data_IF_943643063043
#
_entry.id   IF_943643063043
#
_cell.length_a   1.000
_cell.length_b   1.000
_cell.length_c   1.000
_cell.angle_alpha   90.00
_cell.angle_beta   90.00
_cell.angle_gamma   90.00
#
_symmetry.space_group_name_H-M   'P 1'
#
loop_
_entity.id
_entity.type
_entity.pdbx_description
1 polymer ?
#
# COMPACT_ATOMS: atom_id res chain seq x y z
N UNK A 1 2.17 -15.28 7.44
CA UNK A 1 2.87 -15.18 6.22
C UNK A 1 3.26 -13.91 6.21
N UNK A 2 4.78 -13.29 5.79
CA UNK A 2 5.39 -12.22 5.48
C UNK A 2 5.44 -11.60 3.64
N UNK A 3 5.19 -11.08 3.48
CA UNK A 3 5.67 -10.45 1.99
C UNK A 3 6.74 -9.14 2.41
N UNK A 4 7.72 -9.00 2.23
CA UNK A 4 8.64 -7.33 2.26
C UNK A 4 8.53 -7.54 0.78
N UNK A 5 8.25 -6.12 0.49
CA UNK A 5 8.83 -5.41 -0.91
C UNK A 5 9.27 -4.26 -0.99
N UNK A 6 9.87 -3.34 -1.88
CA UNK A 6 10.12 -2.41 -2.10
C UNK A 6 10.03 -1.81 -3.50
N UNK A 7 9.00 -1.06 -3.50
CA UNK A 7 8.37 -0.83 -4.76
C UNK A 7 9.22 0.13 -5.48
N UNK A 8 8.98 0.83 -6.87
CA UNK A 8 9.74 1.61 -7.37
C UNK A 8 9.41 2.86 -7.36
N UNK A 9 10.50 4.00 -7.48
CA UNK A 9 9.92 5.91 -6.84
C UNK A 9 9.02 5.83 -7.83
N UNK A 10 8.46 7.26 -7.85
CA UNK A 10 7.77 7.74 -8.64
C UNK A 10 8.38 8.14 -9.84
N UNK A 11 9.82 7.99 -9.82
CA UNK A 11 10.53 8.59 -10.80
C UNK A 11 11.14 7.19 -12.00
N UNK A 12 10.39 6.27 -11.64
CA UNK A 12 10.64 4.82 -11.98
C UNK A 12 9.56 4.82 -13.33
N UNK A 13 9.56 4.25 -14.41
CA UNK A 13 8.88 4.24 -15.54
C UNK A 13 7.31 2.91 -15.40
N UNK A 14 6.21 3.30 -16.02
CA UNK A 14 5.42 3.04 -15.40
C UNK A 14 5.39 1.57 -15.59
N UNK A 15 6.20 0.69 -16.91
CA UNK A 15 6.30 -0.29 -16.68
C UNK A 15 6.91 -1.16 -16.04
N UNK A 16 8.08 -0.25 -15.00
CA UNK A 16 8.79 -0.79 -14.13
C UNK A 16 7.34 -1.42 -13.06
N UNK A 17 6.38 0.09 -12.80
CA UNK A 17 5.50 -0.05 -11.82
C UNK A 17 4.47 -0.90 -12.37
N UNK A 18 4.13 -1.24 -12.83
CA UNK A 18 3.63 -2.08 -13.68
C UNK A 18 4.02 -3.88 -12.79
N UNK A 19 5.38 -4.10 -13.88
CA UNK A 19 6.10 -5.40 -13.53
C UNK A 19 6.23 -5.49 -11.93
N UNK A 20 6.28 -4.74 -11.45
CA UNK A 20 6.70 -4.97 -9.86
C UNK A 20 4.87 -5.62 -8.94
N UNK A 21 3.89 -4.73 -9.45
CA UNK A 21 2.47 -5.14 -8.50
C UNK A 21 1.91 -6.61 -9.27
N UNK A 22 2.45 -6.94 -10.90
CA UNK A 22 2.00 -8.18 -11.33
C UNK A 22 2.85 -9.47 -10.57
N UNK A 23 3.96 -9.07 -10.30
CA UNK A 23 5.10 -10.04 -9.86
C UNK A 23 4.64 -10.27 -8.22
N UNK A 24 4.04 -9.05 -7.36
CA UNK A 24 3.75 -8.94 -6.07
C UNK A 24 2.65 -9.67 -6.00
N UNK A 25 1.30 -9.66 -6.78
CA UNK A 25 0.31 -10.26 -7.18
C UNK A 25 0.27 -11.71 -7.28
N UNK A 26 1.29 -11.85 -7.99
CA UNK A 26 1.49 -13.27 -8.46
C UNK A 26 1.98 -14.10 -6.95
N UNK A 27 3.37 -13.59 -6.16
CA UNK A 27 3.33 -14.15 -5.20
C UNK A 27 2.62 -13.80 -4.17
N UNK A 28 1.17 -13.04 -3.73
CA UNK A 28 0.48 -12.87 -2.57
C UNK A 28 -0.81 -14.11 -3.27
N UNK A 29 -1.10 -14.63 -4.87
CA UNK A 29 -2.05 -15.17 -5.00
C UNK A 29 -1.53 -16.73 -5.01
N UNK A 30 -0.14 -16.91 -4.98
CA UNK A 30 0.75 -18.48 -4.55
C UNK A 30 0.61 -18.59 -3.13
N UNK A 31 0.89 -17.29 -2.41
CA UNK A 31 0.44 -17.76 -1.22
C UNK A 31 -0.41 -17.99 0.23
N UNK A 32 -0.50 -19.22 0.03
CA UNK A 32 -1.07 -19.87 0.97
C UNK A 32 -1.13 -19.41 2.60
N UNK A 33 -2.52 -18.70 2.87
CA UNK A 33 -2.41 -18.23 4.18
C UNK A 33 -3.81 -18.77 4.89
N UNK A 34 -3.74 -19.25 6.36
CA UNK A 34 -4.56 -19.84 6.42
C UNK A 34 -5.69 -18.60 7.74
N UNK A 35 -4.88 -17.83 8.18
CA UNK A 35 -5.09 -16.89 8.94
C UNK A 35 -4.74 -15.11 8.84
N UNK A 36 -3.87 -15.10 8.15
CA UNK A 36 -3.38 -13.61 7.76
C UNK A 36 -2.34 -13.60 6.91
N UNK A 37 -2.24 -12.45 5.96
CA UNK A 37 -1.16 -12.21 5.38
C UNK A 37 -0.34 -10.63 6.08
N UNK A 38 0.58 -10.09 5.81
CA UNK A 38 1.35 -9.30 5.99
C UNK A 38 2.35 -8.88 4.69
N UNK A 39 1.86 -7.75 4.32
CA UNK A 39 2.82 -7.33 2.96
C UNK A 39 2.98 -6.13 3.69
N UNK A 40 4.17 -6.11 3.60
CA UNK A 40 5.56 -4.93 4.33
C UNK A 40 6.57 -4.57 3.56
N UNK A 41 6.90 -3.37 3.98
CA UNK A 41 8.17 -2.88 2.94
C UNK A 41 7.99 -1.26 2.50
N UNK A 42 8.44 -0.57 2.03
CA UNK A 42 8.54 0.62 1.51
C UNK A 42 7.62 0.89 0.06
N UNK A 43 6.29 1.07 -0.35
CA UNK A 43 5.96 1.25 -1.13
C UNK A 43 5.83 2.89 -2.57
N UNK A 44 6.76 3.49 -1.92
CA UNK A 44 6.91 4.97 -1.98
C UNK A 44 5.92 5.54 -2.19
N UNK A 45 5.03 5.60 -1.37
CA UNK A 45 3.35 5.75 -1.60
C UNK A 45 2.93 6.18 -0.31
N UNK A 46 2.22 7.86 -1.38
CA UNK A 46 1.64 8.30 -0.14
C UNK A 46 -0.09 8.46 -0.09
N UNK A 47 -0.57 7.86 0.92
CA UNK A 47 -1.76 7.60 0.71
C UNK A 47 -2.46 8.40 1.37
N UNK A 48 -2.43 10.20 1.56
CA UNK A 48 -3.14 10.81 1.75
C UNK A 48 -4.47 10.59 2.93
N UNK A 49 -5.14 11.79 2.49
CA UNK A 49 -6.82 11.22 3.45
C UNK A 49 -8.10 11.03 2.76
N UNK A 50 -8.24 9.83 1.38
CA UNK A 50 -9.51 9.40 0.79
C UNK A 50 -9.79 8.67 1.26
N UNK A 51 -9.53 8.29 2.20
CA UNK A 51 -10.74 7.20 3.27
C UNK A 51 -12.29 7.10 2.72
N UNK A 52 -13.20 8.28 2.00
CA UNK A 52 -14.49 7.75 1.95
C UNK A 52 -14.68 7.25 0.80
N UNK A 53 -13.90 7.43 -0.37
CA UNK A 53 -13.29 6.75 -1.85
C UNK A 53 -12.94 5.24 -1.59
N UNK A 54 -11.80 5.12 -0.77
CA UNK A 54 -11.28 3.48 -0.76
C UNK A 54 -11.72 3.42 0.76
N UNK A 55 -13.17 2.91 0.97
CA UNK A 55 -13.64 2.01 1.88
C UNK A 55 -13.34 0.97 1.69
N UNK A 56 -12.71 0.38 2.90
CA UNK A 56 -12.28 -1.44 3.23
C UNK A 56 -10.67 -0.87 3.26
N UNK A 57 -9.96 -0.44 2.37
CA UNK A 57 -8.49 -0.18 1.97
C UNK A 57 -7.95 1.14 3.39
N UNK A 58 -8.47 1.95 3.03
CA UNK A 58 -8.43 3.03 4.10
C UNK A 58 -9.07 3.31 5.23
N UNK A 59 -8.24 3.26 5.92
CA UNK A 59 -8.87 3.75 7.66
C UNK A 59 -8.98 5.54 7.49
N UNK A 60 -9.06 6.08 8.81
CA UNK A 60 -9.27 7.63 8.67
C UNK A 60 -8.24 8.31 9.00
N UNK A 61 -6.85 7.52 9.91
CA UNK A 61 -5.85 8.38 10.01
C UNK A 61 -4.91 9.01 9.02
N UNK A 62 -4.86 8.26 7.76
CA UNK A 62 -4.16 9.05 6.40
C UNK A 62 -3.67 10.23 6.88
N UNK A 63 -2.27 10.86 6.07
CA UNK A 63 -2.19 12.17 5.65
C UNK A 63 -1.09 12.75 4.88
N UNK A 64 -1.34 13.63 4.21
CA UNK A 64 -1.32 14.59 3.28
C UNK A 64 -1.94 14.37 1.87
N UNK A 65 -1.17 14.17 0.88
CA UNK A 65 -2.16 14.32 -0.05
C UNK A 65 -1.83 12.60 -0.83
N UNK A 66 -2.50 12.32 -1.76
CA UNK A 66 -2.33 10.67 -2.33
C UNK A 66 -1.09 11.22 -3.43
N UNK A 67 -0.82 10.49 -3.89
CA UNK A 67 0.42 10.21 -4.82
C UNK A 67 0.37 9.52 -5.87
N UNK A 68 0.67 9.36 -7.27
CA UNK A 68 0.02 7.93 -8.53
C UNK A 68 0.66 6.63 -7.72
N UNK A 69 1.94 6.60 -7.18
CA UNK A 69 2.23 5.14 -6.58
C UNK A 69 0.95 4.80 -5.21
N UNK A 70 0.68 5.90 -4.53
CA UNK A 70 -0.88 6.01 -3.81
C UNK A 70 -1.87 5.22 -4.05
N UNK A 71 -2.08 5.37 -5.15
CA UNK A 71 -3.59 5.22 -5.95
C UNK A 71 -3.09 3.37 -6.91
N UNK A 72 -1.73 3.25 -6.86
CA UNK A 72 -1.49 1.97 -7.44
C UNK A 72 -1.45 1.34 -6.29
N UNK A 73 -1.19 1.42 -5.01
CA UNK A 73 -1.37 0.91 -3.95
C UNK A 73 -2.63 0.45 -3.25
N UNK A 74 -3.66 1.43 -3.42
CA UNK A 74 -4.84 0.81 -3.19
C UNK A 74 -5.47 -0.30 -4.06
N UNK A 75 -5.74 0.39 -5.79
CA UNK A 75 -5.76 -0.71 -6.62
C UNK A 75 -5.56 -2.08 -6.40
N UNK A 76 -3.84 -2.25 -5.94
CA UNK A 76 -3.68 -3.72 -5.61
C UNK A 76 -4.50 -3.93 -4.20
N UNK A 77 -4.77 -3.46 -2.88
CA UNK A 77 -4.97 -3.38 -1.72
C UNK A 77 -6.75 -3.60 -2.07
N UNK A 78 -7.21 -3.34 -2.96
CA UNK A 78 -8.87 -3.67 -3.00
C UNK A 78 -9.20 -4.75 -3.61
N UNK A 79 -8.10 -4.95 -4.72
CA UNK A 79 -7.95 -6.28 -5.45
C UNK A 79 -7.77 -7.59 -4.46
N UNK A 80 -6.99 -7.56 -3.29
CA UNK A 80 -6.31 -8.16 -2.99
C UNK A 80 -6.76 -8.61 -1.12
N UNK A 81 -7.86 -7.85 -1.27
CA UNK A 81 -8.41 -7.45 0.05
C UNK A 81 -7.94 -7.64 0.87
N UNK A 82 -6.81 -6.69 1.03
CA UNK A 82 -5.69 -5.63 2.01
C UNK A 82 -6.04 -4.69 2.72
N UNK A 83 -5.74 -3.82 3.71
CA UNK A 83 -5.93 -2.61 4.47
C UNK A 83 -4.37 -2.00 4.27
N UNK A 84 -4.62 -0.98 4.04
CA UNK A 84 -3.80 -0.14 4.63
C UNK A 84 -3.09 0.62 6.26
N UNK A 85 -2.56 -0.64 6.83
CA UNK A 85 -2.32 -0.73 8.08
C UNK A 85 -1.87 0.90 8.78
N UNK A 86 -0.54 1.66 8.25
CA UNK A 86 -0.67 3.01 8.32
C UNK A 86 -1.79 3.88 8.96
N UNK A 87 -3.14 3.49 8.27
CA UNK A 87 -3.95 4.13 8.44
C UNK A 87 -5.14 3.96 9.13
N UNK A 88 -4.81 3.10 10.10
CA UNK A 88 -5.46 2.65 11.18
C UNK A 88 -5.80 3.34 12.38
N UNK A 89 -4.59 3.65 13.09
CA UNK A 89 -4.38 3.59 14.25
C UNK A 89 -4.33 5.57 14.26
N UNK A 90 -4.87 6.40 15.27
CA UNK A 90 -4.42 7.20 15.19
C UNK A 90 -3.35 7.61 16.12
N UNK A 91 -2.77 8.72 15.58
CA UNK A 91 -1.40 9.22 15.86
C UNK A 91 -1.14 10.56 16.00
N UNK A 92 0.41 11.23 16.48
CA UNK A 92 0.32 12.51 15.68
C UNK A 92 1.25 12.18 14.31
N UNK A 93 1.06 13.24 13.38
CA UNK A 93 1.63 13.26 12.14
C UNK A 93 3.00 13.52 12.03
N UNK A 94 3.78 13.35 12.53
CA UNK A 94 5.45 12.55 12.91
C UNK A 94 5.53 11.64 13.30
N UNK A 95 4.80 11.06 13.52
CA UNK A 95 4.67 9.28 13.59
C UNK A 95 4.26 8.64 12.52
N UNK A 96 3.47 8.69 11.40
CA UNK A 96 2.71 8.17 9.96
C UNK A 96 3.41 8.27 8.84
N UNK A 97 4.51 9.43 8.84
CA UNK A 97 5.78 9.57 7.73
C UNK A 97 6.89 8.78 8.21
N UNK A 98 7.13 8.10 7.39
CA UNK A 98 8.46 7.17 7.50
C UNK A 98 9.86 7.66 6.42
N UNK A 99 8.99 8.84 5.34
CA UNK A 99 10.12 9.47 4.79
C UNK A 99 9.80 10.92 4.01
N UNK A 100 10.38 12.03 4.38
CA UNK A 100 9.68 13.09 3.66
C UNK A 100 10.03 13.54 2.39
#
# INVERSE_FOLDING_TARGET
NLISCYAPTLRASEKEKDRFYEQLNTVVNATLFEHQLFVLGDFNARVGVVHDIWRGVLRRNGVGKVNSNGIRLFEFCAVQKLAVTNTVFQQSNKLKTTWM
#
